data_IF_763733618596
#
_entry.id   IF_763733618596
#
_cell.length_a   1.000
_cell.length_b   1.000
_cell.length_c   1.000
_cell.angle_alpha   90.00
_cell.angle_beta   90.00
_cell.angle_gamma   90.00
#
_symmetry.space_group_name_H-M   'P 1'
#
loop_
_entity.id
_entity.type
_entity.pdbx_description
1 polymer ?
#
# COMPACT_ATOMS: atom_id res chain seq x y z
N UNK A 1 -47.12 -35.64 41.99
CA UNK A 1 -47.26 -36.15 40.56
C UNK A 1 -47.65 -35.41 39.62
N UNK A 2 -48.96 -34.32 40.18
CA UNK A 2 -49.15 -33.06 39.23
C UNK A 2 -48.69 -31.76 39.70
N UNK A 3 -48.09 -31.98 41.10
CA UNK A 3 -46.91 -30.88 41.36
C UNK A 3 -45.68 -30.79 40.98
N UNK A 4 -45.03 -32.00 40.02
CA UNK A 4 -43.67 -32.51 39.54
C UNK A 4 -44.19 -31.64 37.99
N UNK A 5 -45.28 -32.11 37.58
CA UNK A 5 -45.27 -31.62 36.09
C UNK A 5 -44.96 -30.34 36.19
N UNK A 6 -45.98 -29.59 37.25
CA UNK A 6 -46.05 -27.90 37.07
C UNK A 6 -44.80 -27.28 37.14
N UNK A 7 -43.98 -27.78 37.97
CA UNK A 7 -42.25 -27.31 39.00
C UNK A 7 -41.47 -27.48 37.19
N UNK A 8 -41.33 -28.73 36.91
CA UNK A 8 -40.70 -29.06 35.80
C UNK A 8 -41.37 -27.67 34.39
N UNK A 9 -42.66 -27.63 34.43
CA UNK A 9 -42.91 -26.65 33.31
C UNK A 9 -42.68 -25.37 33.68
N UNK A 10 -42.51 -25.15 35.05
CA UNK A 10 -42.00 -22.99 35.34
C UNK A 10 -40.83 -23.85 34.92
N UNK A 11 -39.48 -24.31 35.40
CA UNK A 11 -38.68 -24.22 34.64
C UNK A 11 -38.26 -24.33 33.95
N UNK A 12 -38.48 -25.13 32.60
CA UNK A 12 -38.76 -24.65 31.40
C UNK A 12 -39.13 -23.95 30.88
N UNK A 13 -40.28 -22.60 31.34
CA UNK A 13 -40.35 -21.56 31.11
C UNK A 13 -39.46 -20.56 31.68
N UNK A 14 -39.05 -20.30 32.71
CA UNK A 14 -37.77 -19.69 33.40
C UNK A 14 -36.47 -20.03 32.48
N UNK A 15 -36.08 -21.05 32.23
CA UNK A 15 -35.05 -21.39 31.37
C UNK A 15 -35.15 -20.87 29.74
N UNK A 16 -36.21 -21.23 29.05
CA UNK A 16 -36.79 -20.59 28.10
C UNK A 16 -36.66 -18.19 27.77
N UNK A 17 -37.05 -17.76 28.98
CA UNK A 17 -36.91 -16.54 28.90
C UNK A 17 -35.69 -16.47 29.30
N UNK A 18 -34.92 -16.94 30.38
CA UNK A 18 -33.55 -16.50 30.04
C UNK A 18 -33.01 -16.76 28.48
N UNK A 19 -32.99 -17.42 28.04
CA UNK A 19 -32.50 -18.34 27.09
C UNK A 19 -32.50 -16.67 25.58
N UNK A 20 -33.83 -16.31 25.47
CA UNK A 20 -34.48 -14.76 24.85
C UNK A 20 -33.77 -14.12 25.53
N UNK A 21 -33.72 -13.66 26.66
CA UNK A 21 -32.95 -12.20 26.67
C UNK A 21 -31.38 -12.28 26.56
N UNK A 22 -30.55 -13.74 26.79
CA UNK A 22 -29.95 -13.65 26.32
C UNK A 22 -28.94 -13.69 24.84
N UNK A 23 -30.32 -13.80 23.77
CA UNK A 23 -30.45 -14.04 22.36
C UNK A 23 -30.45 -12.50 22.39
N UNK A 24 -31.27 -11.61 22.91
CA UNK A 24 -31.21 -10.40 22.91
C UNK A 24 -30.42 -8.76 22.77
N UNK A 25 -29.48 -9.99 24.13
CA UNK A 25 -28.46 -9.15 24.40
C UNK A 25 -26.99 -9.22 23.77
N UNK A 26 -26.91 -11.01 23.10
CA UNK A 26 -25.87 -11.31 22.12
C UNK A 26 -26.37 -9.83 21.35
N UNK A 27 -27.53 -9.74 20.12
CA UNK A 27 -27.93 -8.91 19.49
C UNK A 27 -27.22 -7.88 19.35
N UNK A 28 -27.56 -7.36 20.87
CA UNK A 28 -27.59 -5.91 21.22
C UNK A 28 -25.54 -5.59 20.96
N UNK A 29 -24.99 -6.41 21.28
CA UNK A 29 -23.51 -6.02 21.35
C UNK A 29 -23.22 -6.89 20.12
N UNK A 30 -23.70 -7.61 19.01
CA UNK A 30 -23.22 -7.56 17.97
C UNK A 30 -23.28 -5.96 16.90
N UNK A 31 -24.29 -5.75 17.47
CA UNK A 31 -24.91 -4.72 16.55
C UNK A 31 -23.82 -3.68 16.95
N UNK A 32 -23.65 -3.37 18.39
CA UNK A 32 -22.90 -2.34 18.89
C UNK A 32 -21.34 -2.51 18.40
N UNK A 33 -20.66 -3.81 18.24
CA UNK A 33 -19.39 -3.83 17.61
C UNK A 33 -19.37 -3.68 16.36
N UNK A 34 -20.14 -4.18 15.67
CA UNK A 34 -20.25 -3.75 14.31
C UNK A 34 -20.37 -2.22 13.64
N UNK A 35 -21.36 -1.12 14.57
CA UNK A 35 -21.24 0.04 14.84
C UNK A 35 -19.57 0.67 14.66
N UNK A 36 -19.02 -0.16 16.03
CA UNK A 36 -17.67 0.19 16.77
C UNK A 36 -16.54 0.16 15.89
N UNK A 37 -16.66 -1.26 15.00
CA UNK A 37 -15.88 -1.61 13.65
C UNK A 37 -15.95 -0.53 12.49
N UNK A 38 -16.90 -0.55 12.11
CA UNK A 38 -16.99 0.67 11.02
C UNK A 38 -16.40 1.93 11.80
N UNK A 39 -16.73 2.51 12.53
CA UNK A 39 -16.28 3.93 13.06
C UNK A 39 -14.89 3.87 13.35
N UNK A 40 -13.90 2.58 13.82
CA UNK A 40 -12.54 1.95 13.71
C UNK A 40 -11.94 2.54 12.47
N UNK A 41 -12.58 1.87 11.54
CA UNK A 41 -12.35 1.06 10.34
C UNK A 41 -12.38 3.23 9.38
N UNK A 42 -12.99 3.54 9.39
CA UNK A 42 -13.56 5.37 9.01
C UNK A 42 -12.11 6.10 9.78
N UNK A 43 -11.68 6.03 11.44
CA UNK A 43 -10.67 6.52 11.58
C UNK A 43 -9.44 6.46 11.01
N UNK A 44 -9.45 4.77 11.10
CA UNK A 44 -7.72 4.62 10.56
C UNK A 44 -7.65 5.11 9.51
N UNK A 45 -8.68 4.92 7.96
CA UNK A 45 -8.53 5.49 6.56
C UNK A 45 -8.33 6.95 6.99
N UNK A 46 -9.26 7.56 7.79
CA UNK A 46 -8.56 9.50 7.36
C UNK A 46 -7.43 9.63 7.96
N UNK A 47 -6.79 8.81 9.38
CA UNK A 47 -5.96 9.09 10.25
C UNK A 47 -4.47 8.56 8.64
N UNK A 48 -4.59 7.44 7.38
CA UNK A 48 -3.97 7.08 6.33
C UNK A 48 -4.00 8.66 5.89
N UNK A 49 -5.18 8.98 5.48
CA UNK A 49 -5.05 10.28 4.19
C UNK A 49 -4.81 11.35 4.77
N UNK A 50 -4.94 11.84 5.91
CA UNK A 50 -3.89 13.01 7.23
C UNK A 50 -1.96 12.59 6.91
N UNK A 51 -1.97 11.47 6.51
CA UNK A 51 -0.63 11.13 6.84
C UNK A 51 0.04 11.01 5.15
N UNK A 52 -0.85 10.91 4.58
CA UNK A 52 -0.68 10.81 2.98
C UNK A 52 -0.36 12.17 2.57
N UNK A 53 -1.00 13.20 2.95
CA UNK A 53 -1.25 14.30 2.36
C UNK A 53 -0.13 15.18 3.15
N UNK A 54 0.24 14.64 4.18
CA UNK A 54 1.63 15.11 4.90
C UNK A 54 2.80 14.90 4.10
N UNK A 55 2.90 13.52 3.52
CA UNK A 55 4.00 13.57 2.74
C UNK A 55 4.46 14.13 1.16
N UNK A 56 3.16 14.07 1.15
CA UNK A 56 2.48 15.08 -0.17
C UNK A 56 3.13 16.68 0.10
N UNK A 57 2.56 17.05 1.38
CA UNK A 57 2.82 18.72 1.11
C UNK A 57 4.49 19.19 1.45
N UNK A 58 5.22 17.84 1.77
CA UNK A 58 6.61 18.23 1.89
C UNK A 58 7.28 17.72 0.52
N UNK A 59 6.58 16.97 -0.67
CA UNK A 59 7.33 17.03 -1.79
C UNK A 59 6.06 17.42 -3.06
N UNK A 60 6.33 19.04 -3.54
CA UNK A 60 4.85 19.36 -3.81
C UNK A 60 4.90 18.19 -5.68
N UNK A 61 5.91 17.95 -6.23
CA UNK A 61 5.95 17.09 -7.12
C UNK A 61 5.60 15.67 -7.15
N UNK A 62 5.27 15.29 -6.10
CA UNK A 62 4.79 13.81 -5.73
C UNK A 62 2.98 14.30 -5.83
N UNK A 63 2.25 15.26 -5.96
CA UNK A 63 0.47 15.23 -5.66
C UNK A 63 0.53 14.02 -6.91
N UNK A 64 -0.80 12.79 -6.10
CA UNK A 64 -1.16 11.80 -7.01
C UNK A 64 -0.37 10.79 -6.79
N UNK A 65 0.63 11.23 -6.70
CA UNK A 65 2.20 10.21 -6.80
C UNK A 65 1.37 8.68 -6.45
N UNK A 66 1.73 8.97 -5.06
CA UNK A 66 1.53 8.13 -3.87
C UNK A 66 -0.11 6.73 -3.98
N UNK A 67 -0.93 7.56 -4.54
CA UNK A 67 -2.04 7.43 -4.59
C UNK A 67 -2.36 6.77 -6.15
N UNK A 68 -1.41 6.84 -6.99
CA UNK A 68 -0.88 6.34 -8.85
C UNK A 68 -0.58 5.18 -8.15
N UNK A 69 1.01 5.09 -7.53
CA UNK A 69 1.75 3.86 -7.29
C UNK A 69 1.11 2.70 -5.85
N UNK A 70 -0.08 3.03 -5.23
CA UNK A 70 -1.32 2.32 -4.74
C UNK A 70 -1.69 1.97 -5.60
N UNK A 71 -2.80 2.20 -6.61
CA UNK A 71 -3.63 1.59 -7.22
C UNK A 71 -2.66 0.90 -8.35
N UNK A 72 -1.76 1.23 -9.18
CA UNK A 72 -0.61 0.17 -9.65
C UNK A 72 -0.61 -1.18 -9.27
N UNK A 73 0.14 -1.17 -7.81
CA UNK A 73 0.38 -2.25 -7.48
C UNK A 73 -0.59 -2.88 -7.32
N UNK A 74 -2.18 -2.45 -6.64
CA UNK A 74 -3.27 -3.32 -6.67
C UNK A 74 -3.27 -3.64 -7.89
N UNK A 75 -3.56 -2.83 -8.81
CA UNK A 75 -3.48 -3.31 -10.05
C UNK A 75 -2.72 -4.96 -10.96
N UNK A 76 -1.43 -4.83 -10.58
CA UNK A 76 -0.41 -5.98 -10.84
C UNK A 76 -0.95 -6.83 -9.99
N UNK A 77 -1.32 -6.83 -8.85
CA UNK A 77 -1.75 -7.65 -7.91
C UNK A 77 -3.08 -8.62 -7.82
N UNK A 78 -4.07 -7.63 -8.53
CA UNK A 78 -5.22 -8.23 -9.07
C UNK A 78 -4.96 -9.44 -10.14
N UNK A 79 -4.00 -8.49 -11.14
CA UNK A 79 -3.70 -9.63 -12.61
C UNK A 79 -2.71 -10.93 -11.93
N UNK A 80 -1.93 -10.97 -11.16
CA UNK A 80 -0.90 -11.69 -10.55
C UNK A 80 -2.22 -12.99 -9.74
N UNK A 81 -3.85 -12.57 -9.02
CA UNK A 81 -4.09 -13.40 -8.91
C UNK A 81 -4.19 -13.33 -7.07
N UNK A 82 -3.20 -12.07 -6.46
CA UNK A 82 -3.41 -12.41 -5.18
C UNK A 82 -4.57 -11.88 -4.36
N UNK A 83 -4.67 -12.53 -2.97
CA UNK A 83 -5.39 -12.52 -1.85
C UNK A 83 -5.80 -11.00 -1.98
N UNK A 84 -6.85 -10.92 -0.92
CA UNK A 84 -7.19 -9.08 -0.67
C UNK A 84 -6.36 -8.56 0.64
N UNK A 85 -5.83 -9.76 1.42
CA UNK A 85 -5.13 -8.96 2.14
C UNK A 85 -3.97 -8.58 1.75
N UNK A 86 -3.42 -9.60 0.72
CA UNK A 86 -1.87 -8.85 0.28
C UNK A 86 -2.80 -7.99 -0.59
N UNK A 87 -3.82 -7.40 -1.42
CA UNK A 87 -4.26 -6.31 -2.37
C UNK A 87 -3.79 -5.39 -1.40
N UNK A 88 -4.99 -5.62 0.16
CA UNK A 88 -5.08 -4.39 1.01
C UNK A 88 -3.23 -4.19 1.46
N UNK A 89 -2.27 -4.92 1.71
CA UNK A 89 -0.50 -4.47 1.72
C UNK A 89 -0.20 -3.86 0.38
N UNK A 90 -0.36 -4.19 -0.58
CA UNK A 90 0.31 -3.18 -1.68
C UNK A 90 -0.73 -1.54 -1.89
N UNK A 91 -2.16 -1.68 -1.33
CA UNK A 91 -2.54 -0.29 -1.55
C UNK A 91 -1.97 0.31 -0.39
N UNK A 92 -1.80 0.24 0.96
CA UNK A 92 -0.96 1.47 1.61
C UNK A 92 -0.03 0.87 1.94
N UNK A 93 0.84 -0.07 1.39
CA UNK A 93 2.76 0.37 1.18
C UNK A 93 2.49 1.30 0.22
N UNK A 94 1.86 1.28 -0.85
CA UNK A 94 1.98 2.11 -1.99
C UNK A 94 1.96 3.41 -1.90
N UNK A 95 0.94 3.97 -1.16
CA UNK A 95 0.56 5.09 -0.53
C UNK A 95 1.73 5.45 0.37
N UNK A 96 2.68 4.79 1.20
CA UNK A 96 3.83 5.25 2.40
C UNK A 96 5.13 5.03 1.62
N UNK A 97 5.04 4.21 0.94
CA UNK A 97 6.90 3.83 0.17
C UNK A 97 7.52 4.64 0.70
N UNK A 98 7.08 6.25 0.22
CA UNK A 98 8.19 7.15 0.29
C UNK A 98 7.84 8.48 1.73
N UNK A 99 7.20 7.44 2.32
CA UNK A 99 7.17 8.27 4.08
C UNK A 99 8.09 8.90 4.69
N UNK A 100 9.61 7.98 4.17
CA UNK A 100 10.59 8.69 5.02
C UNK A 100 11.25 9.53 3.93
N UNK A 101 10.60 10.77 3.27
CA UNK A 101 11.01 11.72 2.16
C UNK A 101 10.87 13.22 3.69
N UNK A 102 10.09 12.65 4.38
CA UNK A 102 9.92 13.41 5.73
C UNK A 102 11.02 13.99 6.45
N UNK A 103 12.08 12.95 6.47
CA UNK A 103 13.15 13.18 6.89
C UNK A 103 14.17 13.78 6.13
N UNK A 104 14.09 13.83 5.16
CA UNK A 104 15.68 14.52 3.96
C UNK A 104 14.93 16.04 3.95
N UNK A 105 16.04 16.52 5.05
CA UNK A 105 16.34 18.19 4.48
C UNK A 105 15.82 18.61 2.86
N UNK A 106 15.05 19.56 3.17
CA UNK A 106 14.17 20.92 1.74
C UNK A 106 15.27 20.51 1.11
N UNK A 107 16.60 21.22 1.84
CA UNK A 107 17.64 21.92 0.44
C UNK A 107 17.98 20.40 -0.36
N UNK A 108 18.35 19.60 -0.18
CA UNK A 108 18.05 18.19 -1.00
C UNK A 108 17.33 17.97 -1.48
N UNK A 109 16.17 17.84 -1.25
CA UNK A 109 15.01 17.21 -1.67
C UNK A 109 14.22 18.12 -2.48
N UNK A 110 14.20 19.51 -2.59
CA UNK A 110 13.75 20.36 -3.63
C UNK A 110 14.61 21.05 -4.61
N UNK A 111 15.81 20.36 -4.31
CA UNK A 111 17.35 21.04 -5.38
C UNK A 111 16.60 20.66 -6.78
N UNK A 112 17.39 21.65 -7.54
CA UNK A 112 16.67 21.37 -8.96
C UNK A 112 18.03 21.38 -9.80
N UNK A 113 18.95 21.20 -9.32
CA UNK A 113 20.33 21.26 -9.80
C UNK A 113 20.33 19.26 -9.71
N UNK A 114 21.80 19.53 -10.41
CA UNK A 114 22.03 17.95 -10.04
C UNK A 114 22.71 17.72 -8.76
N UNK A 115 22.38 16.64 -7.74
CA UNK A 115 22.45 16.12 -6.55
C UNK A 115 23.98 15.95 -6.57
N UNK A 116 25.00 16.31 -5.60
CA UNK A 116 25.87 15.32 -5.24
C UNK A 116 25.74 14.08 -4.61
N UNK A 117 26.90 13.23 -4.87
CA UNK A 117 26.80 11.67 -4.40
C UNK A 117 26.49 11.33 -2.93
N UNK A 118 26.90 12.52 -1.97
CA UNK A 118 26.74 12.46 -0.51
C UNK A 118 25.08 13.13 -0.56
N UNK A 119 24.51 13.95 -1.24
CA UNK A 119 22.90 14.40 -1.27
C UNK A 119 22.37 13.54 -1.48
N UNK A 120 22.78 12.70 -3.02
CA UNK A 120 21.95 11.56 -3.44
C UNK A 120 22.64 10.03 -2.28
N UNK A 121 23.27 9.94 -1.71
CA UNK A 121 23.37 9.02 -0.50
C UNK A 121 21.87 9.43 0.53
N UNK A 122 21.97 10.70 1.01
CA UNK A 122 20.98 10.90 2.08
C UNK A 122 19.57 10.83 1.37
N UNK A 123 19.53 11.33 0.14
CA UNK A 123 17.72 10.29 -0.41
C UNK A 123 17.28 9.34 -0.26
N UNK A 124 19.03 8.35 -0.49
CA UNK A 124 18.68 6.98 -0.61
C UNK A 124 18.59 6.52 1.44
N UNK A 125 18.56 6.97 1.92
CA UNK A 125 18.34 6.75 3.61
C UNK A 125 16.61 7.22 3.80
N UNK A 126 16.13 7.85 3.25
CA UNK A 126 14.19 7.55 3.01
C UNK A 126 13.78 6.01 3.00
N UNK A 127 14.27 4.69 2.74
CA UNK A 127 13.61 3.94 2.90
C UNK A 127 13.55 3.38 4.75
N UNK A 128 14.53 3.64 4.99
CA UNK A 128 15.25 3.23 6.54
C UNK A 128 14.77 4.43 7.42
N UNK A 129 14.58 5.57 7.00
CA UNK A 129 13.85 6.45 7.99
C UNK A 129 12.46 6.23 7.84
N UNK A 130 11.63 5.81 6.75
CA UNK A 130 10.34 5.39 6.90
C UNK A 130 10.03 4.09 7.46
N UNK A 131 10.82 2.77 7.59
CA UNK A 131 10.80 2.42 8.44
C UNK A 131 11.34 2.70 9.86
N UNK A 132 11.95 3.33 10.29
CA UNK A 132 11.89 3.73 11.81
C UNK A 132 10.63 4.97 12.68
N UNK A 133 10.06 5.48 11.58
CA UNK A 133 8.65 6.53 11.54
C UNK A 133 7.32 5.53 11.82
N UNK A 134 7.44 4.34 11.04
CA UNK A 134 6.21 3.81 10.91
C UNK A 134 5.99 2.05 11.87
N UNK A 135 7.65 1.98 12.21
CA UNK A 135 8.07 0.41 12.49
C UNK A 135 7.59 0.26 13.97
N UNK A 136 7.16 1.09 15.14
CA UNK A 136 6.39 1.10 16.37
C UNK A 136 5.00 1.05 16.32
N UNK A 137 4.01 1.31 15.17
CA UNK A 137 3.31 1.09 15.01
C UNK A 137 2.54 -0.57 14.29
N UNK A 138 1.97 -1.25 15.32
CA UNK A 138 1.51 -2.76 14.95
C UNK A 138 0.62 -2.79 13.15
N UNK A 139 -0.09 -1.78 13.18
CA UNK A 139 -1.03 -1.48 12.42
C UNK A 139 -0.05 -1.54 10.65
N UNK A 140 1.03 -1.00 10.96
CA UNK A 140 2.14 -0.49 10.07
C UNK A 140 2.79 -1.72 9.20
N UNK A 141 2.97 -2.84 10.24
CA UNK A 141 3.99 -4.15 10.17
C UNK A 141 4.24 -4.77 9.09
N UNK A 142 2.96 -4.91 8.28
CA UNK A 142 2.94 -5.46 7.27
C UNK A 142 2.89 -4.82 5.94
N UNK A 143 2.93 -3.33 5.87
CA UNK A 143 3.91 -2.36 4.94
C UNK A 143 5.43 -2.52 4.81
N UNK A 144 5.88 -2.49 5.80
CA UNK A 144 7.11 -2.46 6.22
C UNK A 144 8.41 -2.43 5.00
N UNK A 145 7.87 -3.82 4.56
CA UNK A 145 8.53 -4.39 3.21
C UNK A 145 8.23 -3.51 2.54
N UNK A 146 7.51 -3.25 2.00
CA UNK A 146 7.33 -1.95 0.53
C UNK A 146 8.19 -0.83 1.29
N UNK A 147 8.04 -0.26 2.13
CA UNK A 147 8.90 1.13 2.76
C UNK A 147 9.85 0.71 2.79
N UNK A 148 10.57 -0.56 2.76
CA UNK A 148 12.36 -0.70 2.86
C UNK A 148 12.76 -1.01 1.86
N UNK A 149 11.88 -1.64 0.97
CA UNK A 149 12.54 -2.00 -0.21
C UNK A 149 11.76 -1.82 -1.61
N UNK A 150 11.13 -1.04 -1.94
CA UNK A 150 10.74 -0.62 -3.00
C UNK A 150 11.86 -0.06 -3.86
N UNK A 151 13.06 0.02 -3.71
CA UNK A 151 14.10 0.67 -4.35
C UNK A 151 15.35 -0.46 -4.34
N UNK A 152 14.99 -1.70 -3.97
CA UNK A 152 15.82 -2.84 -4.23
C UNK A 152 15.68 -3.71 -5.93
N UNK A 153 16.82 -3.84 -6.59
CA UNK A 153 16.57 -4.12 -7.99
C UNK A 153 16.57 -5.68 -7.68
N UNK A 154 16.27 -6.24 -8.74
CA UNK A 154 15.91 -7.40 -9.17
C UNK A 154 17.52 -8.43 -8.99
N UNK A 155 18.32 -7.80 -9.77
CA UNK A 155 20.09 -7.55 -9.75
C UNK A 155 20.94 -7.58 -8.90
N UNK A 156 20.34 -7.16 -7.57
CA UNK A 156 21.29 -6.72 -6.24
C UNK A 156 21.69 -5.16 -6.50
N UNK A 157 21.71 -4.38 -7.28
CA UNK A 157 22.23 -3.44 -7.23
C UNK A 157 21.01 -1.96 -6.77
N UNK A 158 20.76 -2.71 -5.89
CA UNK A 158 19.24 -1.58 -5.03
C UNK A 158 19.90 -1.21 -3.83
N UNK A 159 19.00 -0.62 -3.16
CA UNK A 159 19.23 -0.19 -2.09
C UNK A 159 17.91 -0.17 -0.95
N UNK A 160 18.11 -0.02 0.29
CA UNK A 160 19.00 -0.04 1.04
C UNK A 160 19.93 -1.57 1.44
N UNK A 161 19.39 -2.53 1.10
CA UNK A 161 19.93 -3.84 1.52
C UNK A 161 20.45 -4.91 0.65
N UNK A 162 19.96 -4.25 -0.79
CA UNK A 162 20.92 -4.85 -1.69
C UNK A 162 20.38 -6.41 -2.50
N UNK A 163 19.53 -6.45 -1.74
CA UNK A 163 18.58 -8.07 -1.92
C UNK A 163 18.84 -8.26 -3.38
N UNK A 164 19.01 -9.55 -3.87
CA UNK A 164 18.83 -10.42 -4.72
C UNK A 164 17.45 -10.89 -5.18
N UNK A 165 17.11 -11.05 -6.28
CA UNK A 165 15.90 -11.81 -6.67
C UNK A 165 14.90 -11.96 -6.07
N UNK A 166 14.67 -13.52 -5.20
CA UNK A 166 12.99 -13.84 -4.30
C UNK A 166 13.49 -13.22 -3.54
N UNK A 167 14.85 -12.96 -3.07
CA UNK A 167 15.20 -12.32 -1.73
C UNK A 167 14.42 -11.20 -0.98
N UNK A 168 14.22 -10.24 -2.43
CA UNK A 168 13.37 -8.96 -2.30
C UNK A 168 11.96 -9.36 -2.18
N UNK A 169 11.44 -8.56 -0.81
CA UNK A 169 9.86 -9.10 -0.63
C UNK A 169 8.92 -8.59 -2.12
N UNK A 170 7.99 -10.05 -1.81
CA UNK A 170 7.29 -9.60 -3.27
C UNK A 170 6.44 -8.37 -3.77
N UNK A 171 6.15 -7.86 -2.51
CA UNK A 171 5.21 -7.17 -2.37
C UNK A 171 6.14 -5.79 -2.73
N UNK A 172 7.68 -5.33 -2.45
CA UNK A 172 8.08 -4.30 -2.28
C UNK A 172 8.60 -4.83 -4.15
N UNK A 173 8.70 -6.00 -4.80
CA UNK A 173 8.67 -5.87 -6.29
C UNK A 173 8.14 -5.99 -6.76
N UNK A 174 6.73 -5.76 -6.71
CA UNK A 174 5.42 -5.11 -7.52
C UNK A 174 5.47 -3.56 -6.61
N UNK A 175 5.85 -3.39 -6.03
CA UNK A 175 5.79 -1.70 -5.83
C UNK A 175 6.83 -1.07 -6.78
N UNK A 176 7.88 -1.74 -6.95
CA UNK A 176 9.53 -1.07 -7.27
C UNK A 176 8.85 -0.76 -8.92
N UNK A 177 7.77 -1.70 -9.89
CA UNK A 177 7.57 -1.60 -10.98
C UNK A 177 6.32 -0.67 -11.02
N UNK A 178 5.30 -0.65 -10.14
CA UNK A 178 4.59 0.96 -10.12
C UNK A 178 5.22 2.02 -9.79
N UNK A 179 6.23 2.48 -8.93
CA UNK A 179 6.75 3.48 -8.93
C UNK A 179 7.65 4.11 -9.62
N UNK A 180 8.16 3.05 -10.31
CA UNK A 180 9.23 3.63 -11.44
C UNK A 180 8.33 4.03 -12.90
N UNK A 181 7.30 3.29 -13.38
CA UNK A 181 6.10 3.79 -13.96
C UNK A 181 5.33 4.50 -14.15
N UNK A 182 5.22 4.98 -12.68
CA UNK A 182 4.19 6.61 -12.26
C UNK A 182 5.46 7.23 -12.59
N UNK A 183 6.59 7.16 -11.96
CA UNK A 183 8.02 7.97 -12.36
C UNK A 183 8.05 8.64 -13.71
N UNK A 184 8.21 7.58 -14.71
CA UNK A 184 8.45 7.98 -16.18
C UNK A 184 7.42 8.85 -16.44
N UNK A 185 5.80 7.91 -16.23
CA UNK A 185 4.61 8.78 -16.84
C UNK A 185 4.23 10.02 -16.43
N UNK A 186 4.60 10.58 -15.51
CA UNK A 186 4.07 11.78 -14.63
C UNK A 186 5.14 12.75 -15.05
N UNK A 187 4.52 14.50 -14.96
CA UNK A 187 5.85 15.49 -14.91
C UNK A 187 6.50 15.54 -14.01
N UNK A 188 7.33 15.84 -14.03
CA UNK A 188 8.74 16.18 -12.53
C UNK A 188 8.87 17.53 -12.74
N UNK A 189 9.68 18.24 -11.85
CA UNK A 189 9.83 19.64 -12.18
C UNK A 189 11.36 19.92 -13.19
N UNK A 190 11.96 18.79 -13.49
CA UNK A 190 13.50 18.48 -14.44
C UNK A 190 13.02 18.11 -15.72
N UNK A 191 12.12 16.97 -15.85
CA UNK A 191 11.47 16.16 -17.21
C UNK A 191 10.10 16.32 -16.95
N UNK A 192 9.51 16.28 -18.59
CA UNK A 192 8.29 15.94 -18.97
C UNK A 192 7.97 14.39 -18.69
N UNK A 193 7.13 14.09 -18.72
CA UNK A 193 6.28 12.79 -18.95
C UNK A 193 6.97 12.25 -20.17
N UNK A 194 7.37 10.86 -20.42
CA UNK A 194 7.79 10.04 -21.63
C UNK A 194 6.50 9.85 -22.31
N UNK A 195 6.62 9.59 -23.81
CA UNK A 195 6.30 9.20 -24.59
C UNK A 195 5.98 7.56 -23.82
N UNK A 196 4.53 6.84 -23.77
CA UNK A 196 3.69 5.41 -23.06
C UNK A 196 4.71 4.29 -23.97
N UNK A 197 4.88 4.67 -24.81
CA UNK A 197 5.79 3.52 -25.92
C UNK A 197 7.43 3.18 -25.41
N UNK A 198 7.78 4.62 -25.06
CA UNK A 198 9.04 4.90 -23.99
C UNK A 198 9.25 3.86 -23.60
N UNK A 199 8.03 4.14 -22.46
CA UNK A 199 7.56 3.73 -20.73
C UNK A 199 7.88 2.03 -21.30
N UNK A 200 7.14 1.54 -22.13
CA UNK A 200 6.75 0.02 -22.30
C UNK A 200 8.20 0.15 -22.37
N UNK A 201 8.98 0.35 -23.59
CA UNK A 201 10.09 -0.53 -23.90
C UNK A 201 11.30 -0.68 -22.40
N UNK A 202 11.38 0.76 -21.72
CA UNK A 202 12.16 0.54 -20.70
C UNK A 202 12.18 -0.53 -20.05
N UNK A 203 10.58 -0.52 -19.42
CA UNK A 203 10.13 -1.67 -18.46
C UNK A 203 10.00 -3.16 -18.98
N UNK A 204 10.48 -2.90 -20.82
CA UNK A 204 10.60 -4.66 -21.05
C UNK A 204 12.05 -4.47 -21.13
N UNK A 205 12.98 -3.76 -21.12
CA UNK A 205 14.58 -3.21 -20.87
C UNK A 205 15.00 -4.10 -19.62
N UNK A 206 14.12 -3.53 -18.86
CA UNK A 206 15.14 -3.87 -17.14
C UNK A 206 14.41 -4.99 -16.62
N UNK A 207 13.18 -5.55 -17.40
CA UNK A 207 12.90 -6.86 -16.91
C UNK A 207 14.58 -8.46 -16.81
N UNK A 208 14.34 -8.46 -15.69
CA UNK A 208 15.31 -9.44 -14.98
C UNK A 208 16.91 -8.82 -14.60
N UNK A 209 16.73 -7.21 -14.75
CA UNK A 209 17.23 -6.68 -13.86
C UNK A 209 17.27 -5.64 -13.10
N UNK A 210 16.34 -4.78 -13.10
CA UNK A 210 15.78 -3.58 -11.87
C UNK A 210 14.70 -4.58 -11.66
N UNK A 211 13.58 -4.99 -12.54
CA UNK A 211 12.57 -5.71 -12.11
C UNK A 211 12.52 -7.72 -12.27
N UNK A 212 11.46 -7.78 -11.19
CA UNK A 212 11.21 -9.25 -11.06
C UNK A 212 10.78 -9.25 -12.86
N UNK A 213 11.19 -10.52 -13.47
CA UNK A 213 10.75 -10.64 -14.94
C UNK A 213 9.16 -10.98 -14.89
N UNK A 214 8.52 -11.82 -13.79
CA UNK A 214 7.51 -12.08 -13.62
C UNK A 214 6.23 -11.41 -13.97
N UNK A 215 6.83 -10.23 -12.50
CA UNK A 215 5.72 -9.16 -12.65
C UNK A 215 6.02 -8.09 -13.86
N UNK A 216 6.76 -7.71 -14.37
CA UNK A 216 7.25 -6.77 -15.52
C UNK A 216 6.54 -7.69 -16.63
N UNK A 217 6.20 -8.84 -16.62
CA UNK A 217 5.78 -9.56 -17.95
C UNK A 217 4.02 -9.38 -17.79
N UNK A 218 3.58 -9.31 -16.65
CA UNK A 218 2.20 -8.85 -15.96
C UNK A 218 1.83 -7.87 -16.40
N UNK A 219 2.75 -6.64 -15.93
CA UNK A 219 2.59 -5.27 -16.11
C UNK A 219 3.10 -5.12 -17.61
N UNK A 220 3.42 -5.65 -18.21
CA UNK A 220 3.31 -5.08 -19.79
C UNK A 220 2.17 -5.99 -20.84
N UNK A 221 1.54 -7.10 -20.16
CA UNK A 221 0.43 -7.83 -20.28
C UNK A 221 -0.98 -6.45 -20.22
N UNK A 222 -0.90 -6.09 -19.13
CA UNK A 222 -1.51 -4.54 -18.59
C UNK A 222 -1.50 -3.32 -19.50
N UNK A 223 -0.39 -3.14 -19.72
CA UNK A 223 -0.16 -1.96 -20.99
C UNK A 223 -1.02 -2.29 -22.33
N UNK A 224 -0.32 -3.11 -22.59
CA UNK A 224 -1.10 -3.87 -23.91
C UNK A 224 -2.46 -4.19 -24.36
N UNK A 225 -2.71 -4.64 -22.99
CA UNK A 225 -4.21 -5.29 -23.34
C UNK A 225 -5.41 -4.58 -22.49
N UNK A 226 -5.23 -3.69 -21.20
CA UNK A 226 -6.19 -3.42 -20.04
C UNK A 226 -5.45 -2.04 -20.23
N UNK A 227 -4.66 -0.80 -20.95
CA UNK A 227 -4.02 0.21 -20.97
C UNK A 227 -5.39 1.59 -20.60
N UNK A 228 -6.61 1.17 -20.79
CA UNK A 228 -7.93 1.85 -20.03
C UNK A 228 -7.68 1.99 -18.85
N UNK A 229 -7.75 0.75 -17.92
CA UNK A 229 -6.98 0.77 -16.68
C UNK A 229 -6.70 1.87 -15.89
N UNK A 230 -5.31 1.91 -17.04
CA UNK A 230 -4.11 2.78 -16.40
C UNK A 230 -4.87 4.06 -16.27
N UNK A 231 -5.45 4.99 -17.61
CA UNK A 231 -5.48 6.15 -17.68
C UNK A 231 -6.83 6.41 -16.77
N UNK A 232 -7.69 5.75 -15.82
CA UNK A 232 -8.65 5.94 -15.38
C UNK A 232 -7.88 6.09 -13.91
N UNK A 233 -6.52 5.77 -13.61
CA UNK A 233 -5.88 6.03 -12.29
C UNK A 233 -5.19 6.96 -12.73
N UNK A 234 -4.88 7.37 -13.78
CA UNK A 234 -4.01 8.40 -14.15
C UNK A 234 -5.13 10.01 -14.17
N UNK A 235 -6.63 9.99 -14.47
CA UNK A 235 -6.99 10.78 -14.61
C UNK A 235 -7.92 11.07 -13.27
N UNK A 236 -8.15 10.05 -12.49
CA UNK A 236 -8.97 9.94 -10.62
C UNK A 236 -7.42 10.90 -9.78
N UNK A 237 -6.53 10.54 -10.36
CA UNK A 237 -5.48 11.59 -9.25
C UNK A 237 -4.36 12.32 -10.12
N UNK A 238 -4.98 13.11 -10.99
CA UNK A 238 -4.08 14.45 -11.43
C UNK A 238 -4.43 15.59 -10.96
#
# INVERSE_FOLDING_TARGET
EKSDKFDQLLLLIESGIKSIEQMNTIKTINKQLHDKNEELERAYLDTIGILRQTVEAKDPYTRGHSDRVSEYSVLIGKKLGLDEKTLHILKIGGLFHDIGKIGIPDSILLKESKLSDEEYSQIKNHPMIGVHMLGDAAIFTDILPIVKHHHERYDGRGYPSQLVGDDIPYVARIAAVADTFDAMTSKRSYRDSLPIDVVRAEIERCSGTQFDPNIAKVFLDIMDNDFDLIREIQEKYK
#
